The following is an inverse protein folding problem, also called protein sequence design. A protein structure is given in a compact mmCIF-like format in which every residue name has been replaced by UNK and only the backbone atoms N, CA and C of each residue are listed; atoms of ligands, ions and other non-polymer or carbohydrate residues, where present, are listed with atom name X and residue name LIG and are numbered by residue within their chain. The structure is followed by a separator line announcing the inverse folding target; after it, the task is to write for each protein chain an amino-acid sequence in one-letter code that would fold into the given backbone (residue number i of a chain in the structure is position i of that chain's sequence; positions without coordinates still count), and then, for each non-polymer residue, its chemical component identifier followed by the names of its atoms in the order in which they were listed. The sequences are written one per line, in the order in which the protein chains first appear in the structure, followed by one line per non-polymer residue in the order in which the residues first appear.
data_IF_608378769670
#
_entry.id   IF_608378769670
#
_cell.length_a   1.000
_cell.length_b   1.000
_cell.length_c   1.000
_cell.angle_alpha   90.00
_cell.angle_beta   90.00
_cell.angle_gamma   90.00
#
_symmetry.space_group_name_H-M   'P 1'
#
loop_
_entity.id
_entity.type
_entity.pdbx_description
1 polymer ?
#
# COMPACT_ATOMS: atom_id res chain seq x y z
N UNK A 1 -15.49 -10.36 -8.77
CA UNK A 1 -14.27 -9.26 -8.77
C UNK A 1 -14.14 -8.93 -10.45
N UNK A 2 -14.18 -7.66 -10.28
CA UNK A 2 -14.49 -7.06 -11.97
C UNK A 2 -13.18 -6.29 -12.28
N UNK A 3 -12.62 -6.78 -13.10
CA UNK A 3 -11.46 -6.39 -13.87
C UNK A 3 -11.78 -4.94 -14.46
N UNK A 4 -10.73 -4.01 -14.94
CA UNK A 4 -11.09 -3.16 -15.15
C UNK A 4 -9.78 -2.19 -16.13
N UNK A 5 -9.43 -2.60 -17.00
CA UNK A 5 -8.97 -2.22 -17.89
C UNK A 5 -8.66 -0.49 -18.43
N UNK A 6 -7.77 0.02 -17.52
CA UNK A 6 -7.66 1.19 -18.43
C UNK A 6 -6.44 1.87 -19.30
N UNK A 7 -6.74 1.13 -20.94
CA UNK A 7 -5.58 0.98 -21.49
C UNK A 7 -4.81 2.94 -21.64
N UNK A 8 -3.97 3.04 -21.16
CA UNK A 8 -3.27 4.31 -21.65
C UNK A 8 -2.49 4.14 -22.40
N UNK A 9 -2.40 4.85 -23.96
CA UNK A 9 -1.72 4.59 -25.05
C UNK A 9 0.06 5.37 -24.44
N UNK A 10 0.77 4.49 -23.67
CA UNK A 10 2.34 4.73 -23.82
C UNK A 10 3.16 3.67 -24.30
N UNK A 11 4.29 4.90 -25.42
CA UNK A 11 5.01 3.99 -26.32
C UNK A 11 6.38 3.50 -25.30
N UNK A 12 6.25 3.94 -24.12
CA UNK A 12 7.59 3.36 -23.26
C UNK A 12 7.45 2.27 -22.05
N UNK A 13 8.13 1.47 -22.18
CA UNK A 13 8.45 0.03 -21.70
C UNK A 13 7.80 0.04 -20.15
N UNK A 14 6.85 0.02 -19.69
CA UNK A 14 6.84 -0.52 -18.46
C UNK A 14 5.09 -1.10 -17.68
N UNK A 15 5.38 -1.94 -17.19
CA UNK A 15 4.20 -2.78 -16.63
C UNK A 15 4.11 -2.41 -14.78
N UNK A 16 3.09 -1.22 -15.14
CA UNK A 16 2.46 -1.19 -13.11
C UNK A 16 0.97 -1.94 -13.55
N UNK A 17 0.96 -2.49 -12.25
CA UNK A 17 -0.37 -3.20 -11.52
C UNK A 17 -0.62 -2.52 -10.28
N UNK A 18 -1.83 -1.57 -10.58
CA UNK A 18 -1.96 -1.17 -9.18
C UNK A 18 -3.05 -1.83 -8.86
N UNK A 19 -3.25 -2.32 -7.80
CA UNK A 19 -4.93 -2.70 -6.75
C UNK A 19 -4.70 -1.30 -5.70
N UNK A 20 -5.86 -0.63 -6.53
CA UNK A 20 -6.65 0.67 -6.01
C UNK A 20 -7.21 0.19 -4.67
N UNK A 21 -7.09 -1.11 -4.48
CA UNK A 21 -8.44 -1.80 -3.75
C UNK A 21 -7.85 -1.37 -1.85
N UNK A 22 -6.51 -1.14 -1.61
CA UNK A 22 -5.66 -0.64 -0.70
C UNK A 22 -5.84 0.91 0.02
N UNK A 23 -6.15 1.90 -1.05
CA UNK A 23 -6.12 3.27 -1.19
C UNK A 23 -7.64 3.50 -0.85
N UNK A 24 -8.38 3.10 -1.66
CA UNK A 24 -9.80 3.46 -1.80
C UNK A 24 -10.76 2.66 -1.71
N UNK A 25 -10.97 1.77 -0.48
CA UNK A 25 -12.60 1.39 -0.20
C UNK A 25 -12.69 0.02 -0.88
N UNK A 26 -12.91 -0.95 -0.07
CA UNK A 26 -13.23 -2.48 -0.38
C UNK A 26 -13.16 -2.72 -2.25
N UNK A 27 -12.10 -4.09 -2.36
CA UNK A 27 -12.11 -4.27 -3.70
C UNK A 27 -13.19 -3.69 -4.66
N UNK A 28 -13.09 -3.49 -5.91
CA UNK A 28 -14.26 -3.70 -7.08
C UNK A 28 -12.94 -2.80 -8.44
N UNK A 29 -11.87 -1.92 -7.99
CA UNK A 29 -11.10 -1.44 -9.47
C UNK A 29 -9.92 -1.72 -9.21
N UNK A 30 -9.68 -2.04 -10.15
CA UNK A 30 -8.47 -2.65 -10.71
C UNK A 30 -7.84 -1.37 -12.05
N UNK A 31 -6.77 -1.19 -12.04
CA UNK A 31 -6.26 0.04 -13.17
C UNK A 31 -5.24 -1.03 -13.53
N UNK A 32 -5.07 -1.23 -14.70
CA UNK A 32 -4.24 -1.96 -15.67
C UNK A 32 -3.26 -1.41 -16.70
N UNK A 33 -2.62 -0.83 -16.71
CA UNK A 33 -1.10 -0.39 -17.56
C UNK A 33 -0.75 -1.32 -18.43
N UNK A 34 -0.80 -1.62 -19.65
CA UNK A 34 -0.24 -2.67 -20.64
C UNK A 34 0.44 -1.75 -22.14
N UNK A 35 1.30 -2.37 -22.39
CA UNK A 35 1.83 -2.07 -23.57
C UNK A 35 0.48 -2.53 -24.58
N UNK A 36 0.71 -1.58 -25.76
CA UNK A 36 0.02 -2.05 -27.03
C UNK A 36 -0.05 -3.15 -27.77
N UNK A 37 1.25 -3.43 -27.94
CA UNK A 37 1.69 -4.73 -28.60
C UNK A 37 1.28 -6.20 -27.63
N UNK A 38 1.01 -6.08 -26.50
CA UNK A 38 1.07 -7.11 -25.68
C UNK A 38 -0.53 -7.56 -25.86
N UNK A 39 -1.49 -6.81 -26.07
CA UNK A 39 -2.70 -6.56 -26.51
C UNK A 39 -3.13 -7.90 -28.15
N UNK A 40 -3.26 -8.67 -27.70
CA UNK A 40 -2.97 -9.47 -28.81
C UNK A 40 -4.16 -10.71 -28.83
N UNK A 41 -4.31 -11.39 -29.65
CA UNK A 41 -5.13 -12.65 -29.97
C UNK A 41 -4.34 -14.06 -29.67
N UNK A 42 -3.05 -13.78 -29.78
CA UNK A 42 -2.05 -15.06 -29.32
C UNK A 42 -1.91 -14.74 -27.59
N UNK A 43 -2.63 -15.98 -27.40
CA UNK A 43 -3.12 -16.49 -26.27
C UNK A 43 -2.62 -18.15 -26.04
N UNK A 44 -2.12 -18.35 -24.56
CA UNK A 44 -2.71 -19.91 -24.63
C UNK A 44 -3.71 -20.46 -24.61
N UNK A 45 -3.92 -21.54 -25.61
CA UNK A 45 -4.94 -22.21 -25.44
C UNK A 45 -5.84 -22.97 -24.43
N UNK A 46 -7.06 -22.36 -24.40
CA UNK A 46 -7.82 -22.44 -23.68
C UNK A 46 -8.20 -21.58 -22.82
N UNK A 47 -7.02 -20.41 -22.73
CA UNK A 47 -7.58 -19.08 -22.10
C UNK A 47 -9.02 -18.67 -21.99
N UNK A 48 -9.11 -18.52 -20.77
CA UNK A 48 -10.32 -18.14 -20.53
C UNK A 48 -10.71 -16.50 -21.19
N UNK A 49 -12.10 -16.53 -21.57
CA UNK A 49 -12.45 -14.81 -22.34
C UNK A 49 -11.97 -13.76 -21.53
N UNK A 50 -11.97 -13.67 -19.85
CA UNK A 50 -12.03 -13.03 -19.04
C UNK A 50 -10.50 -12.89 -18.29
N UNK A 51 -9.50 -13.46 -19.14
CA UNK A 51 -8.43 -13.38 -18.84
C UNK A 51 -7.37 -12.90 -20.00
N UNK A 52 -8.14 -12.78 -21.11
CA UNK A 52 -7.71 -12.29 -22.22
C UNK A 52 -7.92 -10.18 -22.45
N UNK A 53 -6.67 -10.16 -22.63
CA UNK A 53 -6.80 -8.18 -22.68
C UNK A 53 -7.55 -7.83 -23.39
N UNK A 54 -6.92 -8.26 -24.93
CA UNK A 54 -8.24 -7.78 -25.91
C UNK A 54 -9.51 -7.69 -25.99
N UNK A 55 -10.25 -8.62 -25.54
CA UNK A 55 -11.71 -8.79 -24.82
C UNK A 55 -12.18 -7.50 -23.88
N UNK A 56 -11.10 -6.98 -22.83
CA UNK A 56 -11.84 -5.86 -22.21
C UNK A 56 -10.86 -4.63 -23.02
N UNK A 57 -10.12 -4.53 -24.12
CA UNK A 57 -9.29 -3.36 -24.53
C UNK A 57 -10.39 -2.94 -25.98
N UNK A 58 -10.92 -3.86 -26.55
CA UNK A 58 -12.17 -3.89 -27.76
C UNK A 58 -13.12 -3.71 -27.21
N UNK A 59 -13.85 -3.42 -26.03
CA UNK A 59 -15.06 -3.33 -25.07
C UNK A 59 -14.48 -1.64 -24.59
N UNK A 60 -13.36 -0.95 -24.65
CA UNK A 60 -13.20 0.46 -23.78
C UNK A 60 -13.09 0.13 -22.64
N UNK A 61 -12.45 -1.48 -21.97
CA UNK A 61 -13.20 -1.61 -20.29
C UNK A 61 -14.40 -2.18 -19.91
N UNK A 62 -15.31 -1.95 -21.11
CA UNK A 62 -17.06 -2.11 -20.48
C UNK A 62 -17.63 -3.29 -21.13
N UNK A 63 -16.67 -4.32 -21.30
CA UNK A 63 -17.45 -5.90 -21.43
C UNK A 63 -18.16 -6.40 -20.31
N UNK A 64 -18.03 -6.21 -19.05
CA UNK A 64 -19.21 -6.11 -18.01
C UNK A 64 -19.10 -4.74 -17.53
N UNK A 65 -20.20 -4.46 -16.78
CA UNK A 65 -20.99 -3.52 -15.79
C UNK A 65 -20.06 -3.11 -15.44
N UNK A 66 -19.37 -1.81 -15.41
CA UNK A 66 -18.17 -1.13 -14.80
C UNK A 66 -19.08 -1.05 -13.27
N UNK A 67 -17.95 -1.00 -12.43
CA UNK A 67 -18.34 -0.44 -11.22
C UNK A 67 -17.86 0.90 -10.61
N UNK A 68 -19.36 1.97 -10.62
CA UNK A 68 -19.32 3.10 -11.06
C UNK A 68 -19.03 4.02 -9.78
N UNK A 69 -19.39 3.71 -8.97
CA UNK A 69 -19.10 4.47 -7.50
C UNK A 69 -17.36 3.90 -7.30
N UNK A 70 -16.83 3.29 -7.68
CA UNK A 70 -15.41 2.48 -7.34
C UNK A 70 -14.77 2.99 -8.19
N UNK A 71 -14.93 3.45 -9.64
CA UNK A 71 -14.23 4.59 -10.60
C UNK A 71 -14.42 5.96 -10.20
N UNK A 72 -15.49 6.36 -9.62
CA UNK A 72 -15.77 8.32 -9.57
C UNK A 72 -14.81 8.45 -8.10
N UNK A 73 -14.53 7.49 -7.02
CA UNK A 73 -14.25 7.29 -6.04
C UNK A 73 -12.32 7.81 -6.27
N UNK A 74 -12.08 6.49 -7.13
CA UNK A 74 -10.48 6.57 -7.95
C UNK A 74 -10.25 8.05 -8.51
N UNK A 75 -11.25 8.57 -9.16
CA UNK A 75 -11.52 9.90 -9.87
C UNK A 75 -10.97 11.20 -8.74
N UNK A 76 -11.76 11.18 -7.26
CA UNK A 76 -11.43 11.95 -6.98
C UNK A 76 -10.28 11.95 -5.86
N UNK A 77 -9.45 10.79 -6.18
CA UNK A 77 -8.44 10.42 -5.03
C UNK A 77 -7.41 11.03 -6.18
N UNK A 78 -7.32 10.96 -6.99
CA UNK A 78 -6.25 10.98 -8.44
C UNK A 78 -6.76 12.82 -8.29
N UNK A 79 -7.90 13.14 -8.34
CA UNK A 79 -7.96 14.71 -7.85
C UNK A 79 -7.04 15.30 -6.90
N UNK A 80 -7.39 14.61 -5.57
CA UNK A 80 -7.24 14.86 -4.57
C UNK A 80 -5.48 14.72 -4.72
N UNK A 81 -5.19 13.71 -5.49
CA UNK A 81 -2.98 13.48 -5.69
C UNK A 81 -2.79 14.74 -6.30
N UNK A 82 -3.27 15.17 -7.57
CA UNK A 82 -3.25 16.24 -8.40
C UNK A 82 -2.76 17.55 -7.48
N UNK A 83 -3.98 18.18 -6.82
CA UNK A 83 -4.01 18.80 -6.06
C UNK A 83 -2.59 18.82 -4.69
N UNK A 84 -2.80 17.80 -4.29
CA UNK A 84 -1.34 17.54 -3.13
C UNK A 84 -0.04 18.03 -3.62
N UNK A 85 0.25 17.83 -5.36
CA UNK A 85 1.71 18.60 -5.87
C UNK A 85 2.18 17.71 -6.52
N UNK A 86 0.86 16.36 -6.66
CA UNK A 86 1.54 15.20 -8.24
C UNK A 86 2.13 14.38 -7.35
N UNK A 87 2.44 13.39 -8.07
CA UNK A 87 3.27 12.01 -7.21
C UNK A 87 4.70 12.27 -6.88
N UNK A 88 5.69 13.74 -7.15
CA UNK A 88 6.82 13.55 -7.10
C UNK A 88 5.81 14.10 -5.21
N UNK A 89 4.96 14.98 -5.30
CA UNK A 89 5.12 15.69 -3.80
C UNK A 89 4.87 14.19 -2.95
N UNK A 90 3.90 13.50 -3.21
CA UNK A 90 3.41 12.51 -2.39
C UNK A 90 4.26 11.41 -2.00
N UNK A 91 5.70 11.23 -3.36
CA UNK A 91 7.17 10.50 -2.96
C UNK A 91 7.67 11.30 -1.95
N UNK A 92 7.76 12.44 -1.81
CA UNK A 92 8.95 12.98 -1.05
C UNK A 92 7.94 12.88 0.38
N UNK A 93 7.04 13.44 0.73
CA UNK A 93 6.37 12.83 1.71
C UNK A 93 6.31 11.66 2.28
N UNK A 94 6.01 10.80 1.93
CA UNK A 94 6.31 9.38 2.21
C UNK A 94 7.85 8.78 2.21
N UNK A 95 8.69 9.18 1.56
CA UNK A 95 10.41 9.24 2.08
C UNK A 95 9.95 10.09 3.62
N UNK A 96 9.52 11.46 3.96
CA UNK A 96 9.74 11.69 5.08
C UNK A 96 9.42 11.08 6.25
N UNK A 97 7.99 10.52 6.65
CA UNK A 97 6.96 9.23 6.98
C UNK A 97 8.35 8.51 7.34
N UNK A 98 8.27 7.64 6.17
CA UNK A 98 8.84 6.76 6.32
C UNK A 98 10.29 6.69 6.80
N UNK A 99 11.12 7.65 6.91
CA UNK A 99 12.54 8.14 7.15
C UNK A 99 12.20 8.05 8.91
N UNK A 100 11.29 8.73 9.48
CA UNK A 100 10.87 9.34 10.73
C UNK A 100 11.45 7.65 11.91
N UNK A 101 10.30 6.41 11.10
CA UNK A 101 9.57 5.61 11.78
C UNK A 101 11.50 4.60 11.86
N UNK A 102 11.72 4.64 10.48
CA UNK A 102 12.96 3.92 10.37
C UNK A 102 14.47 4.31 10.99
N UNK A 103 14.94 5.45 11.12
CA UNK A 103 15.54 6.26 11.92
C UNK A 103 15.09 5.76 13.36
N UNK A 104 13.90 5.63 13.89
CA UNK A 104 13.82 5.16 15.29
C UNK A 104 14.05 3.64 15.51
N UNK A 105 13.41 3.08 14.61
CA UNK A 105 14.33 0.94 14.49
C UNK A 105 15.34 1.21 14.05
N UNK A 106 16.32 1.69 13.27
CA UNK A 106 17.72 0.90 13.32
C UNK A 106 18.43 1.89 14.97
N UNK A 107 18.08 2.32 15.41
CA UNK A 107 18.35 3.08 16.42
C UNK A 107 18.62 2.45 17.96
N UNK A 108 17.02 2.18 17.88
CA UNK A 108 16.39 1.30 19.20
C UNK A 108 17.13 0.25 19.74
N UNK A 109 17.07 -0.34 20.77
CA UNK A 109 17.17 -1.02 21.86
C UNK A 109 16.31 -2.17 21.41
N UNK A 110 14.92 -1.97 21.76
CA UNK A 110 14.13 -3.05 21.52
C UNK A 110 13.55 -3.53 20.55
N UNK A 111 12.99 -2.31 19.68
CA UNK A 111 12.73 -2.42 18.25
C UNK A 111 13.27 -2.76 16.99
N UNK A 112 12.68 -3.71 16.44
CA UNK A 112 13.46 -4.21 15.42
C UNK A 112 13.05 -4.14 13.89
N UNK A 113 13.77 -3.09 13.03
CA UNK A 113 12.69 -3.25 11.27
C UNK A 113 12.88 -5.12 10.96
N UNK A 114 11.95 -5.71 10.45
CA UNK A 114 12.20 -7.29 9.61
C UNK A 114 12.81 -7.30 8.25
N UNK A 115 13.27 -6.45 7.38
CA UNK A 115 13.03 -5.39 6.58
C UNK A 115 14.84 -5.32 6.15
N UNK A 116 15.41 -5.84 5.42
CA UNK A 116 16.89 -5.48 4.85
C UNK A 116 16.74 -3.62 4.25
N UNK A 117 17.49 -3.03 4.61
CA UNK A 117 17.36 -1.47 4.14
C UNK A 117 17.30 -1.22 2.90
N UNK A 118 17.55 -1.93 1.91
CA UNK A 118 17.31 -1.82 0.49
C UNK A 118 15.98 -1.89 -0.11
N UNK A 119 15.67 -3.14 0.99
CA UNK A 119 14.26 -3.54 0.27
C UNK A 119 12.50 -2.82 0.95
N UNK A 120 12.81 -1.77 1.74
CA UNK A 120 12.60 -1.24 2.72
C UNK A 120 10.86 -0.48 2.07
N UNK A 121 9.98 -0.60 2.23
CA UNK A 121 8.64 -0.12 2.13
C UNK A 121 8.10 1.09 2.72
N UNK A 122 8.01 2.09 1.73
CA UNK A 122 7.60 3.05 2.42
C UNK A 122 6.11 3.41 3.07
N UNK A 123 5.38 2.58 2.70
CA UNK A 123 3.90 2.20 3.07
C UNK A 123 3.49 1.26 4.06
N UNK A 124 4.22 0.15 4.26
CA UNK A 124 4.38 -0.75 5.26
C UNK A 124 5.45 -1.09 6.24
N UNK A 125 5.60 -0.96 7.11
CA UNK A 125 6.68 -1.18 8.23
C UNK A 125 6.53 -1.93 9.25
N UNK A 126 7.14 -3.17 8.86
CA UNK A 126 6.92 -4.43 9.93
C UNK A 126 8.29 -4.34 10.73
N UNK A 127 7.85 -4.79 11.74
CA UNK A 127 8.64 -4.85 12.65
C UNK A 127 8.51 -5.45 14.35
N UNK A 128 9.91 -6.07 15.06
CA UNK A 128 9.64 -7.15 16.39
C UNK A 128 10.06 -6.33 17.59
N UNK A 129 9.95 -6.90 18.55
CA UNK A 129 10.82 -7.05 19.38
C UNK A 129 11.41 -7.95 19.81
N UNK A 130 11.60 -9.11 19.05
CA UNK A 130 11.96 -10.52 19.28
C UNK A 130 11.63 -11.05 20.81
N UNK A 131 10.49 -10.81 21.23
CA UNK A 131 10.10 -11.22 22.17
C UNK A 131 8.08 -11.73 22.01
N UNK A 132 7.37 -12.57 21.53
CA UNK A 132 6.20 -12.78 21.12
C UNK A 132 5.29 -12.21 22.34
N UNK A 133 5.31 -12.01 23.88
CA UNK A 133 4.98 -11.78 24.88
C UNK A 133 4.84 -10.15 25.03
N UNK A 134 6.54 -9.75 24.54
CA UNK A 134 6.66 -8.29 24.58
C UNK A 134 5.80 -7.43 23.46
N UNK A 135 5.86 -8.39 21.89
CA UNK A 135 5.02 -7.59 21.00
C UNK A 135 3.58 -8.05 21.26
N UNK A 136 3.32 -8.52 21.92
CA UNK A 136 1.23 -8.71 22.30
C UNK A 136 1.11 -7.44 23.70
N UNK A 137 2.00 -7.26 24.19
CA UNK A 137 1.76 -6.14 25.49
C UNK A 137 1.87 -4.53 24.42
N UNK A 138 2.93 -4.67 23.71
CA UNK A 138 2.84 -3.38 22.91
C UNK A 138 1.65 -3.44 22.21
N UNK A 139 1.16 -4.03 21.86
CA UNK A 139 0.13 -4.10 20.83
C UNK A 139 -0.86 -3.90 21.15
N UNK A 140 -1.43 -4.74 23.25
CA UNK A 140 -2.59 -4.30 23.57
C UNK A 140 -2.42 -2.80 23.98
N UNK A 141 -1.44 -2.08 24.32
CA UNK A 141 -1.03 -0.89 25.36
C UNK A 141 -1.43 0.51 24.17
N UNK A 142 -0.53 -0.29 23.45
CA UNK A 142 -0.84 0.67 22.08
C UNK A 142 -2.02 1.16 21.28
N UNK A 143 -2.85 -0.39 21.86
CA UNK A 143 -4.42 0.05 20.90
C UNK A 143 -5.29 0.93 21.96
N UNK A 144 -4.48 0.25 23.52
CA UNK A 144 -5.39 1.24 24.42
C UNK A 144 -4.71 3.22 24.42
N UNK A 145 -4.06 2.98 23.80
CA UNK A 145 -3.05 4.69 23.58
C UNK A 145 -3.93 5.27 21.86
N UNK A 146 -4.77 4.52 21.65
CA UNK A 146 -5.79 4.96 20.24
C UNK A 146 -5.07 4.32 18.83
N UNK A 147 -3.39 3.69 19.18
CA UNK A 147 -2.90 3.40 17.93
C UNK A 147 -3.79 1.87 17.22
N UNK A 148 -4.61 2.16 16.18
CA UNK A 148 -5.23 0.37 15.63
C UNK A 148 -4.08 0.06 14.63
N UNK A 149 -4.76 -1.40 14.74
CA UNK A 149 -4.11 -2.09 13.64
C UNK A 149 -2.61 -2.09 13.40
N UNK A 150 -1.84 -2.26 14.33
CA UNK A 150 -0.53 -2.31 14.31
C UNK A 150 -0.18 -3.65 14.47
N UNK A 151 -1.26 -4.65 14.89
CA UNK A 151 -0.67 -6.15 14.84
C UNK A 151 -0.09 -6.70 13.57
N UNK A 152 0.81 -7.35 13.31
CA UNK A 152 1.47 -7.65 12.28
C UNK A 152 0.43 -9.03 11.57
N UNK A 153 0.85 -9.15 9.93
CA UNK A 153 0.07 -10.09 9.34
C UNK A 153 -0.20 -11.60 10.50
N UNK A 154 -1.17 -11.98 10.36
CA UNK A 154 -1.52 -13.42 11.25
C UNK A 154 0.07 -14.35 11.14
N UNK A 155 0.47 -14.77 9.59
CA UNK A 155 1.26 -15.77 8.85
C UNK A 155 2.34 -15.11 9.86
N UNK A 156 2.59 -13.70 9.29
CA UNK A 156 4.18 -13.60 10.01
C UNK A 156 4.27 -13.29 11.41
N UNK A 157 3.35 -12.59 12.20
CA UNK A 157 3.69 -12.11 13.44
C UNK A 157 3.98 -11.16 13.43
N UNK A 158 4.65 -10.19 14.76
CA UNK A 158 4.86 -9.01 14.95
C UNK A 158 4.06 -7.96 14.76
N UNK A 159 4.51 -6.59 14.60
CA UNK A 159 3.98 -5.32 14.01
C UNK A 159 4.25 -4.63 12.85
N UNK A 160 2.86 -4.12 12.24
CA UNK A 160 3.29 -3.77 11.26
C UNK A 160 2.42 -2.31 11.34
N UNK A 161 3.40 -0.99 11.52
CA UNK A 161 2.86 0.38 10.62
C UNK A 161 2.30 0.61 9.20
N UNK A 162 1.23 1.04 8.85
CA UNK A 162 0.80 1.11 7.61
C UNK A 162 0.47 3.04 7.41
N UNK A 163 1.77 3.63 7.39
CA UNK A 163 1.59 4.65 6.87
C UNK A 163 1.42 5.23 5.30
N UNK A 164 0.09 4.79 4.76
CA UNK A 164 0.17 5.13 3.58
C UNK A 164 -0.42 6.20 2.76
N UNK A 165 -0.63 7.11 1.72
CA UNK A 165 -0.12 8.07 1.32
C UNK A 165 -1.35 8.99 2.36
N UNK A 166 -2.33 8.60 2.60
CA UNK A 166 -3.38 9.71 3.62
C UNK A 166 -3.03 9.47 5.08
N UNK A 167 -1.79 8.74 5.20
CA UNK A 167 -1.31 9.12 6.61
C UNK A 167 -0.78 10.16 7.20
N UNK A 168 -0.80 11.55 7.73
CA UNK A 168 0.07 12.29 8.21
C UNK A 168 0.84 12.16 8.88
N UNK A 169 1.84 12.87 8.83
CA UNK A 169 3.12 13.18 9.34
C UNK A 169 3.18 12.58 10.74
N UNK A 170 2.34 13.59 11.24
CA UNK A 170 2.37 13.48 13.08
C UNK A 170 1.27 12.60 13.86
N UNK A 171 0.74 11.71 12.58
CA UNK A 171 0.62 10.35 13.12
C UNK A 171 2.08 9.17 13.08
N UNK A 172 2.82 9.79 12.40
CA UNK A 172 4.07 8.13 12.44
C UNK A 172 5.01 9.47 13.89
N UNK A 173 4.98 10.24 13.97
CA UNK A 173 5.74 10.98 14.87
C UNK A 173 4.96 10.63 16.57
N UNK A 174 3.80 10.57 16.51
CA UNK A 174 3.12 10.49 17.81
C UNK A 174 3.34 8.52 17.90
N UNK A 175 3.19 8.03 17.13
CA UNK A 175 3.60 6.30 16.97
C UNK A 175 5.05 6.30 17.86
N UNK A 176 6.45 6.44 16.98
CA UNK A 176 7.56 6.91 17.38
C UNK A 176 7.73 7.65 19.15
N UNK A 177 6.40 8.27 19.26
CA UNK A 177 6.85 8.93 20.66
C UNK A 177 6.62 8.13 21.53
N UNK A 178 5.34 7.29 21.29
CA UNK A 178 4.64 6.27 21.47
C UNK A 178 5.33 4.69 22.19
N UNK A 179 6.48 4.22 20.74
CA UNK A 179 7.45 3.30 21.07
C UNK A 179 8.73 4.08 22.00
N UNK A 180 9.18 4.87 21.86
CA UNK A 180 10.07 5.59 23.17
C UNK A 180 9.76 5.59 24.28
N UNK A 181 8.51 6.18 24.23
CA UNK A 181 7.83 5.96 26.03
C UNK A 181 8.25 4.25 26.39
N UNK A 182 7.35 3.38 25.50
CA UNK A 182 7.30 1.98 25.74
C UNK A 182 8.53 1.28 25.77
N UNK A 183 9.84 1.82 25.30
CA UNK A 183 11.18 1.10 25.30
C UNK A 183 11.53 1.81 26.32
N UNK A 184 11.45 2.96 27.12
CA UNK A 184 12.19 3.23 28.20
C UNK A 184 11.23 2.61 29.86
N UNK A 185 10.11 1.96 29.42
CA UNK A 185 9.45 1.20 30.26
C UNK A 185 9.75 -0.31 30.47
N UNK A 186 10.34 -0.90 29.34
CA UNK A 186 10.45 -2.17 29.50
C UNK A 186 11.55 -3.01 28.41
N UNK A 187 12.70 -1.77 28.55
CA UNK A 187 13.96 -2.24 28.12
C UNK A 187 14.87 -2.32 29.19
#
# INVERSE_FOLDING_TARGET
RSLFLFLFRNRDNFFFKYDIGYTCFRAGVVIVIAREDLITDDVLPGTPTMLKWKTQADKDSLYNTPPCYGIYICGKVFKWLKKMGGLEEMQRRNIEKAKILYDFLDESKLFKGTVRKEDRSLMNVPFVTGDKDMDAKFVKEATEAGFVNLKGHRTVGGMRASIYNAMPKEGVEKLVAFMKKFEKENA
#
